data_IF_531279190024
#
_entry.id   IF_531279190024
#
_cell.length_a   1.000
_cell.length_b   1.000
_cell.length_c   1.000
_cell.angle_alpha   90.00
_cell.angle_beta   90.00
_cell.angle_gamma   90.00
#
_symmetry.space_group_name_H-M   'P 1'
#
loop_
_entity.id
_entity.type
_entity.pdbx_description
1 polymer ?
#
# COMPACT_ATOMS: atom_id res chain seq x y z
N UNK A 1 -11.24 -29.34 -1.24
CA UNK A 1 -11.91 -27.94 -1.13
C UNK A 1 -11.76 -27.37 0.43
N UNK A 2 -10.73 -26.80 0.85
CA UNK A 2 -10.51 -26.32 1.99
C UNK A 2 -10.65 -24.94 1.93
N UNK A 3 -11.41 -24.47 2.47
CA UNK A 3 -12.35 -23.05 2.50
C UNK A 3 -11.05 -22.36 3.87
N UNK A 4 -10.07 -22.03 3.78
CA UNK A 4 -9.22 -21.06 4.23
C UNK A 4 -9.74 -19.98 4.36
N UNK A 5 -10.60 -19.35 5.45
CA UNK A 5 -10.71 -17.90 5.90
C UNK A 5 -9.43 -17.60 6.53
N UNK A 6 -8.41 -16.84 5.63
CA UNK A 6 -7.50 -15.74 6.47
C UNK A 6 -8.29 -14.94 6.84
N UNK A 7 -9.03 -14.45 8.02
CA UNK A 7 -8.86 -13.52 9.01
C UNK A 7 -7.64 -12.83 8.89
N UNK A 8 -7.01 -12.01 8.00
CA UNK A 8 -5.80 -11.25 8.21
C UNK A 8 -6.82 -9.73 9.09
N UNK A 9 -6.86 -9.98 10.03
CA UNK A 9 -7.24 -8.87 10.89
C UNK A 9 -5.63 -7.73 11.08
N UNK A 10 -5.28 -6.97 9.50
CA UNK A 10 -4.14 -6.54 9.59
C UNK A 10 -4.43 -4.99 10.01
N UNK A 11 -5.11 -4.60 11.66
CA UNK A 11 -5.01 -3.48 12.03
C UNK A 11 -4.08 -2.31 11.55
N UNK A 12 -4.17 -1.49 10.48
CA UNK A 12 -3.11 -0.61 10.23
C UNK A 12 -3.62 0.19 11.19
N UNK A 13 -3.20 0.59 12.12
CA UNK A 13 -2.97 1.57 13.41
C UNK A 13 -2.44 3.01 12.42
N UNK A 14 -3.12 3.71 11.47
CA UNK A 14 -2.48 4.76 11.42
C UNK A 14 -2.73 5.44 12.31
N UNK A 15 -1.71 6.28 13.19
CA UNK A 15 -2.02 7.03 14.16
C UNK A 15 -1.87 8.23 13.03
N UNK A 16 -3.21 8.46 12.89
CA UNK A 16 -3.25 9.88 12.37
C UNK A 16 -3.17 11.03 13.76
N UNK A 17 -2.46 11.64 13.57
CA UNK A 17 -2.00 12.75 14.62
C UNK A 17 -3.10 13.59 14.40
N UNK A 18 -4.29 13.01 15.34
CA UNK A 18 -5.29 14.32 15.32
C UNK A 18 -4.65 14.96 16.79
N UNK A 19 -4.68 16.20 16.17
CA UNK A 19 -4.19 17.18 17.82
C UNK A 19 -5.69 17.40 17.95
N UNK A 20 -6.26 16.46 18.71
CA UNK A 20 -7.24 16.80 20.40
C UNK A 20 -6.52 17.82 21.07
N UNK A 21 -7.24 18.63 21.14
CA UNK A 21 -7.04 19.73 22.31
C UNK A 21 -7.18 19.41 23.67
N UNK A 22 -5.86 18.63 23.68
CA UNK A 22 -5.36 18.23 25.00
C UNK A 22 -4.63 19.15 25.69
N UNK A 23 -5.60 19.81 26.67
CA UNK A 23 -4.70 20.44 27.60
C UNK A 23 -2.96 20.61 27.52
N UNK A 24 -2.55 20.38 26.80
CA UNK A 24 -1.20 20.88 26.69
C UNK A 24 -0.61 22.22 27.52
N UNK A 25 0.57 22.30 27.67
CA UNK A 25 0.95 23.48 28.69
C UNK A 25 0.61 24.42 28.09
N UNK A 26 0.06 25.57 29.29
CA UNK A 26 -0.31 26.69 29.43
C UNK A 26 0.01 27.35 28.02
N UNK A 27 -0.41 27.65 26.72
CA UNK A 27 0.27 28.89 25.84
C UNK A 27 0.84 29.89 26.48
N UNK A 28 1.96 29.59 26.28
CA UNK A 28 3.10 31.02 26.79
C UNK A 28 2.35 32.32 25.85
N UNK A 29 1.84 32.79 25.84
CA UNK A 29 1.25 33.97 25.67
C UNK A 29 1.44 34.72 23.84
N UNK A 30 2.16 33.55 23.21
CA UNK A 30 2.85 33.84 21.53
C UNK A 30 2.87 32.85 20.53
N UNK A 31 2.25 31.66 20.74
CA UNK A 31 2.26 30.71 20.08
C UNK A 31 1.22 31.30 18.66
N UNK A 32 2.33 30.91 17.84
CA UNK A 32 1.54 31.19 16.12
C UNK A 32 1.00 29.94 15.51
N UNK A 33 -0.64 29.45 15.71
CA UNK A 33 -1.17 28.46 14.88
C UNK A 33 -1.29 28.91 14.03
N UNK A 34 -1.04 28.04 12.79
CA UNK A 34 -1.82 27.92 11.26
C UNK A 34 -1.88 26.88 10.80
N UNK A 35 -3.25 26.88 10.66
CA UNK A 35 -4.50 25.49 10.08
C UNK A 35 -3.22 25.64 8.53
N UNK A 36 -3.24 23.60 8.38
CA UNK A 36 -2.91 23.60 6.94
C UNK A 36 -4.03 22.66 6.38
N UNK A 37 -4.46 22.19 7.72
CA UNK A 37 -5.24 20.72 7.28
C UNK A 37 -6.66 20.88 7.92
N UNK A 38 -7.61 20.67 7.21
CA UNK A 38 -9.00 20.45 8.11
C UNK A 38 -9.73 19.19 7.81
N UNK A 39 -10.30 18.38 8.67
CA UNK A 39 -10.73 16.99 8.65
C UNK A 39 -12.25 17.37 8.93
N UNK A 40 -12.93 16.80 7.31
CA UNK A 40 -14.77 16.85 7.20
C UNK A 40 -15.06 16.00 8.66
N UNK A 41 -16.38 16.55 9.09
CA UNK A 41 -17.16 16.11 10.25
C UNK A 41 -17.25 14.70 10.27
N UNK A 42 -17.16 14.22 9.06
CA UNK A 42 -17.83 12.68 8.65
C UNK A 42 -17.14 11.91 8.26
N UNK A 43 -15.31 11.82 8.41
CA UNK A 43 -14.28 10.98 7.65
C UNK A 43 -14.92 9.56 8.41
N UNK A 44 -15.36 8.68 7.26
CA UNK A 44 -15.61 6.88 7.45
C UNK A 44 -14.42 6.37 7.43
N UNK A 45 -13.76 5.00 8.15
CA UNK A 45 -13.03 4.32 7.54
C UNK A 45 -12.92 3.97 5.60
N UNK A 46 -11.64 4.06 5.83
CA UNK A 46 -11.52 3.55 4.30
C UNK A 46 -11.21 1.59 4.97
N UNK A 47 -12.23 1.22 3.72
CA UNK A 47 -12.66 -0.21 3.71
C UNK A 47 -11.93 -0.89 2.54
N UNK A 48 -11.01 -1.75 2.55
CA UNK A 48 -10.90 -3.19 1.56
C UNK A 48 -12.06 -4.10 1.50
N UNK A 49 -12.57 -4.52 0.07
CA UNK A 49 -12.96 -5.48 -0.33
C UNK A 49 -11.64 -6.48 -0.82
N UNK A 50 -11.62 -7.44 -0.65
CA UNK A 50 -10.87 -8.53 -1.22
C UNK A 50 -11.33 -9.98 -1.67
N UNK A 51 -10.63 -10.30 -3.02
CA UNK A 51 -11.28 -11.77 -3.43
C UNK A 51 -10.16 -12.21 -3.89
N UNK A 52 -9.63 -13.40 -3.55
CA UNK A 52 -8.55 -13.98 -4.18
C UNK A 52 -8.40 -15.55 -4.50
N UNK A 53 -8.12 -16.17 -5.62
CA UNK A 53 -8.24 -17.42 -5.87
C UNK A 53 -6.58 -17.79 -5.96
N UNK A 54 -5.93 -18.85 -5.29
CA UNK A 54 -4.75 -19.71 -5.42
C UNK A 54 -4.76 -20.75 -5.75
N UNK A 55 -3.61 -21.19 -6.34
CA UNK A 55 -3.07 -22.69 -7.29
C UNK A 55 -1.71 -22.92 -6.73
N UNK A 56 -1.16 -23.76 -5.97
CA UNK A 56 0.09 -23.98 -5.46
C UNK A 56 0.54 -25.70 -6.44
N UNK A 57 1.34 -26.21 -6.30
CA UNK A 57 1.58 -26.95 -7.50
C UNK A 57 3.06 -27.44 -7.05
N UNK A 58 3.43 -28.93 -6.54
CA UNK A 58 4.58 -29.10 -6.35
C UNK A 58 4.83 -30.60 -7.84
N UNK A 59 6.06 -30.14 -8.25
CA UNK A 59 6.86 -31.13 -9.30
C UNK A 59 7.63 -31.28 -9.03
N UNK A 60 8.24 -32.69 -10.17
CA UNK A 60 9.93 -33.30 -10.38
C UNK A 60 10.26 -33.33 -8.81
N UNK A 61 9.26 -34.37 -8.12
CA UNK A 61 10.18 -34.77 -6.41
C UNK A 61 10.04 -33.37 -5.71
N UNK A 62 9.62 -32.78 -6.16
CA UNK A 62 9.28 -31.37 -5.54
C UNK A 62 10.41 -30.62 -5.13
N UNK A 63 11.52 -30.74 -6.47
CA UNK A 63 12.09 -29.86 -7.00
C UNK A 63 11.41 -28.93 -7.65
N UNK A 64 10.25 -28.62 -8.14
CA UNK A 64 9.72 -27.40 -8.65
C UNK A 64 8.66 -26.81 -8.04
N UNK A 65 8.35 -25.80 -7.30
CA UNK A 65 6.94 -25.35 -7.12
C UNK A 65 6.56 -24.58 -7.88
N UNK A 66 5.22 -24.21 -7.76
CA UNK A 66 4.46 -23.36 -8.83
C UNK A 66 3.39 -22.85 -8.16
N UNK A 67 3.47 -21.38 -7.94
CA UNK A 67 2.34 -20.50 -7.56
C UNK A 67 1.89 -19.46 -8.43
N UNK A 68 0.11 -19.82 -8.23
CA UNK A 68 -0.57 -18.54 -8.84
C UNK A 68 -1.62 -18.17 -8.23
N UNK A 69 -1.62 -17.00 -8.53
CA UNK A 69 -2.80 -16.18 -7.42
C UNK A 69 -3.36 -15.46 -8.53
N UNK A 70 -4.70 -15.31 -8.43
CA UNK A 70 -5.78 -14.13 -9.02
C UNK A 70 -6.13 -13.44 -8.20
N UNK A 71 -6.05 -11.84 -8.44
CA UNK A 71 -7.20 -11.40 -6.95
C UNK A 71 -7.76 -10.00 -7.61
N UNK A 72 -8.63 -9.50 -6.87
CA UNK A 72 -9.38 -8.56 -6.93
C UNK A 72 -9.66 -7.97 -5.68
N UNK A 73 -9.59 -6.52 -5.58
CA UNK A 73 -9.63 -5.85 -4.08
C UNK A 73 -10.53 -4.41 -4.86
N UNK A 74 -10.99 -4.11 -4.00
CA UNK A 74 -12.01 -2.66 -4.44
C UNK A 74 -12.01 -1.57 -2.99
N UNK A 75 -11.37 -0.94 -3.01
CA UNK A 75 -11.00 0.22 -1.97
C UNK A 75 -12.37 1.35 -2.04
N UNK A 76 -12.45 1.51 -0.79
CA UNK A 76 -13.85 2.92 -0.38
C UNK A 76 -13.78 3.75 0.11
N UNK A 77 -14.33 4.57 0.58
CA UNK A 77 -14.19 6.00 1.21
C UNK A 77 -12.56 6.11 1.96
N UNK A 78 -11.57 6.02 0.13
CA UNK A 78 -10.30 6.71 0.11
C UNK A 78 -10.13 7.80 0.80
N UNK A 79 -9.63 8.28 1.78
CA UNK A 79 -9.04 9.41 2.70
C UNK A 79 -8.03 10.24 1.51
N UNK A 80 -8.20 11.75 1.34
CA UNK A 80 -7.19 11.99 0.29
C UNK A 80 -7.19 13.69 0.78
N UNK A 81 -6.85 14.48 0.57
CA UNK A 81 -6.83 16.05 0.97
C UNK A 81 -6.92 16.53 -1.01
N UNK A 82 -8.12 17.53 -0.74
CA UNK A 82 -8.44 18.31 -1.77
C UNK A 82 -8.90 19.67 -1.53
N UNK A 83 -7.69 20.56 -2.47
CA UNK A 83 -8.06 21.85 -2.54
C UNK A 83 -9.49 22.62 -2.64
N UNK A 84 -9.73 22.73 -1.76
CA UNK A 84 -11.09 23.67 -1.98
C UNK A 84 -11.22 24.91 -0.40
N UNK A 85 -11.51 26.16 -1.07
CA UNK A 85 -10.92 27.81 -0.75
C UNK A 85 -12.04 27.40 0.88
N UNK A 86 -11.86 26.41 1.82
CA UNK A 86 -11.91 26.68 3.26
C UNK A 86 -11.04 27.42 4.25
N UNK A 87 -11.42 28.29 4.38
CA UNK A 87 -10.96 29.63 5.78
C UNK A 87 -10.88 28.98 7.10
N UNK A 88 -9.84 28.25 7.81
CA UNK A 88 -9.88 28.59 8.69
C UNK A 88 -9.04 29.34 9.70
N UNK A 89 -9.18 29.46 11.45
CA UNK A 89 -8.73 30.53 12.43
C UNK A 89 -7.13 30.08 12.39
N UNK A 90 -6.55 31.32 12.10
CA UNK A 90 -5.40 31.50 12.65
C UNK A 90 -5.40 31.90 14.33
N UNK A 91 -4.58 31.37 14.93
CA UNK A 91 -4.33 32.10 16.11
C UNK A 91 -2.83 32.34 17.18
N UNK A 92 -3.25 33.11 17.56
CA UNK A 92 -2.05 33.97 18.37
C UNK A 92 -1.92 33.38 19.88
N UNK A 93 -1.06 33.09 20.32
CA UNK A 93 -1.38 32.73 21.92
C UNK A 93 -3.43 32.02 22.30
N UNK A 94 -3.86 31.64 21.22
CA UNK A 94 -4.87 31.06 21.48
C UNK A 94 -5.75 31.96 21.16
N UNK A 95 -5.67 33.07 20.64
CA UNK A 95 -6.41 34.07 20.33
C UNK A 95 -6.26 34.46 18.91
N UNK A 96 -7.93 34.04 18.00
CA UNK A 96 -8.39 34.05 16.33
C UNK A 96 -7.47 35.94 16.22
N UNK A 97 -7.09 35.93 15.05
CA UNK A 97 -6.88 37.26 14.59
C UNK A 97 -6.88 37.66 13.03
N UNK A 98 -6.56 36.30 12.40
CA UNK A 98 -6.81 36.01 10.92
C UNK A 98 -7.18 34.69 10.31
N UNK A 99 -7.12 34.55 9.02
CA UNK A 99 -7.44 33.11 8.54
C UNK A 99 -6.74 32.60 7.75
N UNK A 100 -6.56 31.65 7.37
CA UNK A 100 -5.65 31.04 6.41
C UNK A 100 -6.98 29.80 5.34
N UNK A 101 -6.50 29.78 4.28
CA UNK A 101 -7.12 28.78 3.23
C UNK A 101 -6.56 27.29 3.70
N UNK A 102 -7.10 25.99 3.70
CA UNK A 102 -6.80 24.87 4.32
C UNK A 102 -7.29 23.75 3.56
N UNK A 103 -6.36 22.84 3.11
CA UNK A 103 -6.85 21.98 2.47
C UNK A 103 -7.88 21.02 3.14
N UNK A 104 -8.88 20.52 2.66
CA UNK A 104 -9.67 19.71 3.03
C UNK A 104 -9.52 18.47 3.07
N UNK A 105 -9.68 17.29 4.05
CA UNK A 105 -9.23 15.81 3.90
C UNK A 105 -10.62 15.43 4.54
N UNK A 106 -10.91 14.33 3.40
CA UNK A 106 -12.70 13.80 3.13
C UNK A 106 -12.19 12.48 2.64
N UNK A 107 -13.08 11.36 2.60
CA UNK A 107 -13.22 10.42 1.92
C UNK A 107 -13.83 10.68 0.30
N UNK A 108 -12.76 10.34 -0.15
CA UNK A 108 -13.10 11.02 -1.87
C UNK A 108 -13.05 10.12 -2.76
N UNK A 109 -12.22 8.81 -2.83
CA UNK A 109 -12.27 7.94 -3.76
C UNK A 109 -12.60 6.67 -3.45
N UNK A 110 -12.72 5.75 -4.75
CA UNK A 110 -12.36 4.92 -5.02
C UNK A 110 -11.90 3.54 -5.37
N UNK A 111 -11.16 2.94 -5.60
CA UNK A 111 -10.27 1.61 -6.55
C UNK A 111 -10.43 0.77 -6.83
N UNK A 112 -10.86 -0.06 -7.89
CA UNK A 112 -10.49 -1.25 -8.08
C UNK A 112 -9.32 -1.74 -8.80
N UNK A 113 -8.85 -2.88 -8.06
CA UNK A 113 -7.22 -3.32 -8.45
C UNK A 113 -7.84 -4.66 -9.03
N UNK A 114 -7.22 -5.39 -9.93
CA UNK A 114 -7.08 -6.80 -10.57
C UNK A 114 -6.29 -7.00 -10.78
N UNK A 115 -5.77 -8.18 -10.34
CA UNK A 115 -4.12 -8.68 -11.05
C UNK A 115 -4.10 -10.58 -10.95
N UNK A 116 -2.70 -10.75 -11.32
CA UNK A 116 -2.64 -11.71 -10.74
C UNK A 116 -0.85 -11.76 -10.74
N UNK A 117 -0.40 -12.89 -9.90
CA UNK A 117 0.73 -13.01 -9.52
C UNK A 117 1.36 -14.56 -9.96
N UNK A 118 2.54 -15.06 -10.22
CA UNK A 118 3.10 -16.34 -10.77
C UNK A 118 4.24 -16.12 -9.80
N UNK A 119 5.05 -17.45 -9.13
CA UNK A 119 6.02 -17.69 -8.77
C UNK A 119 6.28 -18.88 -9.29
N UNK A 120 7.64 -18.98 -9.73
CA UNK A 120 8.10 -20.31 -9.99
C UNK A 120 9.61 -20.77 -8.89
N UNK A 121 9.96 -21.86 -8.46
CA UNK A 121 11.17 -21.78 -8.09
C UNK A 121 10.96 -23.08 -7.66
N UNK A 122 12.57 -23.56 -8.62
CA UNK A 122 13.12 -24.78 -8.89
C UNK A 122 14.21 -24.69 -8.29
N UNK A 123 14.48 -26.17 -7.37
CA UNK A 123 15.46 -26.56 -6.89
C UNK A 123 16.21 -28.07 -7.50
N UNK A 124 16.69 -28.37 -8.43
CA UNK A 124 16.98 -29.42 -8.96
C UNK A 124 17.74 -30.33 -7.94
N UNK A 125 18.58 -29.71 -6.83
CA UNK A 125 19.35 -30.78 -6.47
C UNK A 125 19.71 -29.11 -5.07
N UNK A 126 20.53 -29.75 -4.19
CA UNK A 126 20.84 -29.27 -2.79
C UNK A 126 22.06 -28.06 -3.40
N UNK A 127 22.01 -28.02 -4.02
CA UNK A 127 23.04 -26.44 -4.81
C UNK A 127 22.71 -25.77 -5.70
N UNK A 128 21.76 -26.29 -6.29
CA UNK A 128 21.20 -25.15 -7.05
C UNK A 128 19.87 -24.41 -6.76
N UNK A 129 19.92 -22.83 -7.16
CA UNK A 129 18.33 -22.46 -7.11
C UNK A 129 18.03 -21.47 -7.79
N UNK A 130 16.74 -21.40 -8.81
CA UNK A 130 16.18 -20.23 -9.51
C UNK A 130 14.79 -20.02 -9.03
N UNK A 131 14.68 -18.51 -8.70
CA UNK A 131 13.32 -18.29 -8.66
C UNK A 131 12.73 -17.32 -9.40
N UNK A 132 11.60 -16.97 -9.78
CA UNK A 132 11.38 -15.93 -10.66
C UNK A 132 9.96 -15.97 -9.72
N UNK A 133 9.50 -14.54 -10.26
CA UNK A 133 8.15 -14.12 -10.04
C UNK A 133 7.98 -12.84 -10.62
N UNK A 134 6.62 -12.94 -11.14
CA UNK A 134 6.08 -12.09 -12.22
C UNK A 134 4.83 -11.40 -11.06
N UNK A 135 4.35 -10.10 -11.54
CA UNK A 135 3.08 -9.87 -11.11
C UNK A 135 2.53 -8.64 -11.59
N UNK A 136 1.00 -8.86 -12.27
CA UNK A 136 0.40 -7.71 -12.99
C UNK A 136 -0.37 -7.20 -12.35
N UNK A 137 -0.95 -6.01 -12.53
CA UNK A 137 -1.74 -5.05 -11.90
C UNK A 137 -2.33 -4.24 -12.35
N UNK A 138 -3.58 -3.92 -12.56
CA UNK A 138 -4.25 -3.18 -13.49
C UNK A 138 -5.52 -2.73 -12.17
N UNK A 139 -4.88 -1.26 -12.23
CA UNK A 139 -5.97 -0.18 -11.31
C UNK A 139 -6.98 0.55 -11.82
N UNK A 140 -8.04 0.84 -11.40
CA UNK A 140 -9.03 2.09 -12.09
C UNK A 140 -9.67 2.58 -10.98
N UNK A 141 -9.46 3.85 -11.13
CA UNK A 141 -9.55 4.94 -10.45
C UNK A 141 -9.87 6.32 -10.95
N UNK A 142 -10.96 7.38 -10.06
CA UNK A 142 -11.18 8.48 -10.61
C UNK A 142 -9.38 9.54 -10.57
N UNK A 143 -8.70 9.07 -9.59
CA UNK A 143 -7.83 9.81 -9.01
C UNK A 143 -6.60 8.95 -10.00
N UNK A 144 -5.80 10.07 -10.69
CA UNK A 144 -4.70 9.20 -11.34
C UNK A 144 -3.16 8.85 -10.23
N UNK A 145 -3.20 9.43 -9.40
CA UNK A 145 -1.96 9.68 -8.40
C UNK A 145 -2.20 7.83 -7.55
N UNK A 146 -3.81 7.28 -7.54
CA UNK A 146 -3.80 6.51 -7.18
C UNK A 146 -3.66 4.74 -8.36
N UNK A 147 -3.86 5.32 -9.56
CA UNK A 147 -3.17 4.02 -10.27
C UNK A 147 -2.01 4.60 -10.92
N UNK A 148 -1.06 5.19 -10.44
CA UNK A 148 0.20 5.47 -11.01
C UNK A 148 0.63 4.75 -9.83
N UNK A 149 0.37 4.85 -8.76
CA UNK A 149 0.82 4.17 -7.49
C UNK A 149 0.99 2.27 -7.34
N UNK A 150 0.00 1.96 -7.97
CA UNK A 150 -0.08 0.43 -8.14
C UNK A 150 1.44 0.60 -9.43
N UNK A 151 2.29 -0.37 -8.87
CA UNK A 151 2.94 -0.53 -10.48
C UNK A 151 2.39 -2.09 -11.36
N UNK A 152 2.16 -1.73 -12.74
CA UNK A 152 1.51 -2.08 -13.82
C UNK A 152 1.98 -3.90 -13.79
N UNK A 153 3.76 -3.88 -14.05
CA UNK A 153 3.86 -4.99 -13.93
C UNK A 153 5.47 -5.38 -12.90
N UNK A 154 5.62 -6.17 -12.12
CA UNK A 154 6.70 -6.08 -11.50
C UNK A 154 7.33 -7.63 -11.84
N UNK A 155 8.79 -7.92 -11.84
CA UNK A 155 9.56 -9.24 -12.53
C UNK A 155 10.24 -9.22 -11.18
N UNK A 156 10.97 -10.52 -10.51
CA UNK A 156 12.01 -10.68 -10.00
C UNK A 156 12.79 -11.72 -10.38
N UNK A 157 13.94 -12.29 -10.44
CA UNK A 157 14.53 -13.03 -10.54
C UNK A 157 15.50 -13.63 -9.61
N UNK A 158 15.95 -14.33 -9.03
CA UNK A 158 17.39 -14.91 -8.49
C UNK A 158 17.85 -16.63 -8.93
N UNK A 159 19.34 -16.38 -9.02
CA UNK A 159 19.59 -17.77 -9.51
C UNK A 159 21.03 -17.42 -8.44
N UNK A 160 20.45 -19.06 -7.63
CA UNK A 160 21.69 -18.98 -7.01
C UNK A 160 22.70 -20.64 -6.90
N UNK A 161 23.49 -21.04 -6.76
CA UNK A 161 24.67 -21.71 -6.92
C UNK A 161 25.40 -22.02 -5.54
N UNK A 162 25.73 -23.37 -5.24
CA UNK A 162 26.96 -23.85 -4.29
C UNK A 162 28.15 -24.67 -4.57
N UNK A 163 29.17 -24.22 -4.84
CA UNK A 163 30.23 -25.04 -5.86
C UNK A 163 30.68 -26.30 -4.85
N UNK A 164 31.67 -26.99 -5.74
CA UNK A 164 31.88 -27.88 -4.49
C UNK A 164 33.18 -27.51 -3.53
N UNK A 165 33.67 -26.43 -3.79
CA UNK A 165 34.80 -26.03 -2.52
C UNK A 165 33.46 -25.52 -1.31
N UNK A 166 32.37 -25.54 -1.42
CA UNK A 166 31.85 -24.80 -0.53
C UNK A 166 31.50 -23.02 -1.13
N UNK A 167 31.83 -22.71 -1.48
CA UNK A 167 31.52 -20.93 -1.76
C UNK A 167 30.31 -21.02 -2.45
N UNK A 168 29.29 -20.29 -2.50
CA UNK A 168 28.16 -19.83 -2.79
C UNK A 168 28.03 -18.55 -3.20
N UNK A 169 26.91 -18.45 -4.11
CA UNK A 169 27.01 -17.37 -4.94
C UNK A 169 25.28 -17.18 -5.46
N UNK A 170 24.95 -15.69 -5.61
CA UNK A 170 24.10 -15.89 -6.04
C UNK A 170 24.08 -14.49 -7.37
N UNK A 171 22.73 -14.15 -7.85
CA UNK A 171 22.45 -12.72 -8.50
C UNK A 171 20.71 -13.00 -8.41
N UNK A 172 20.49 -11.27 -8.43
CA UNK A 172 19.46 -11.09 -8.47
C UNK A 172 19.07 -9.92 -9.26
N UNK A 173 17.89 -9.89 -10.15
CA UNK A 173 17.35 -8.88 -10.61
C UNK A 173 16.18 -8.57 -10.44
N UNK A 174 15.13 -7.65 -10.57
CA UNK A 174 14.00 -6.81 -10.02
C UNK A 174 13.92 -5.20 -11.04
N UNK A 175 12.62 -5.45 -11.42
CA UNK A 175 12.21 -4.60 -13.04
C UNK A 175 10.74 -4.05 -12.67
N UNK A 176 10.62 -3.10 -12.34
CA UNK A 176 9.23 -2.75 -12.21
C UNK A 176 9.13 -1.83 -13.33
N UNK A 177 7.16 -1.67 -13.84
CA UNK A 177 7.22 -0.88 -14.86
C UNK A 177 5.88 -0.40 -14.31
N UNK A 178 5.40 1.11 -14.23
CA UNK A 178 4.52 1.81 -13.84
C UNK A 178 3.72 2.25 -14.89
N UNK A 179 2.50 2.66 -14.56
CA UNK A 179 1.24 3.09 -15.22
C UNK A 179 2.13 4.49 -16.55
N UNK A 180 1.63 4.94 -17.67
CA UNK A 180 1.62 5.97 -18.23
C UNK A 180 0.70 6.25 -18.56
N UNK A 181 0.05 7.85 -17.70
CA UNK A 181 -1.30 8.09 -18.09
C UNK A 181 -0.88 9.54 -18.76
#
# INVERSE_FOLDING_TARGET
>A
MIEERFDTDLTFTTQAFVMHPSLGPIPTGTDLVIPVLKSSSNIQPETVDSFELGYHGLFLRNALSFDLKLFRNSYKNLINTFDEDIADTITLGGIPFASAEVNLIANLFRATTLGYEVEVNYRPDRKNLLLIGYSYHHTNSQNEELVISVPKDTINLLAAHTFENGIWGSVAFYYTVVWNI
#
